data_IF_243749297350
#
_entry.id   IF_243749297350
#
_cell.length_a   1.000
_cell.length_b   1.000
_cell.length_c   1.000
_cell.angle_alpha   90.00
_cell.angle_beta   90.00
_cell.angle_gamma   90.00
#
_symmetry.space_group_name_H-M   'P 1'
#
loop_
_entity.id
_entity.type
_entity.pdbx_description
1 polymer ?
#
# COMPACT_ATOMS: atom_id res chain seq x y z
N UNK A 1 -10.04 -17.02 0.09
CA UNK A 1 -9.76 -16.85 -1.80
C UNK A 1 -8.45 -15.46 -1.55
N UNK A 2 -7.50 -16.29 -2.03
CA UNK A 2 -6.16 -14.86 -2.15
C UNK A 2 -6.42 -13.63 -3.46
N UNK A 3 -6.54 -12.34 -3.17
CA UNK A 3 -6.13 -11.16 -4.12
C UNK A 3 -5.09 -11.06 -4.85
N UNK A 4 -5.29 -10.51 -6.31
CA UNK A 4 -4.16 -10.55 -7.11
C UNK A 4 -3.79 -9.59 -6.76
N UNK A 5 -2.27 -9.56 -7.62
CA UNK A 5 -1.39 -7.78 -7.10
C UNK A 5 -2.04 -7.16 -7.43
N UNK A 6 -2.78 -7.02 -9.11
CA UNK A 6 -3.61 -6.09 -9.90
C UNK A 6 -4.97 -5.31 -8.79
N UNK A 7 -5.66 -5.76 -8.70
CA UNK A 7 -6.77 -5.65 -7.45
C UNK A 7 -5.88 -4.99 -6.28
N UNK A 8 -5.37 -5.62 -5.37
CA UNK A 8 -4.52 -4.83 -4.40
C UNK A 8 -4.28 -3.50 -5.03
N UNK A 9 -3.29 -3.78 -6.11
CA UNK A 9 -2.63 -2.29 -6.18
C UNK A 9 -3.94 -1.19 -7.00
N UNK A 10 -4.28 -1.68 -7.45
CA UNK A 10 -5.95 -0.53 -7.64
C UNK A 10 -6.52 0.03 -6.40
N UNK A 11 -6.57 -0.95 -5.52
CA UNK A 11 -7.18 -0.65 -4.35
C UNK A 11 -6.67 0.27 -3.68
N UNK A 12 -4.83 0.07 -3.33
CA UNK A 12 -3.90 0.74 -2.91
C UNK A 12 -4.07 2.20 -3.65
N UNK A 13 -3.72 2.27 -4.61
CA UNK A 13 -3.56 3.53 -5.65
C UNK A 13 -5.02 4.27 -5.33
N UNK A 14 -6.42 3.92 -5.13
CA UNK A 14 -7.37 4.65 -4.89
C UNK A 14 -7.23 4.93 -3.38
N UNK A 15 -7.17 4.33 -3.02
CA UNK A 15 -7.05 5.18 -1.77
C UNK A 15 -5.72 6.25 -1.34
N UNK A 16 -4.98 6.18 -2.03
CA UNK A 16 -3.73 6.73 -2.01
C UNK A 16 -4.53 8.13 -3.00
N UNK A 17 -4.86 8.07 -3.83
CA UNK A 17 -5.55 9.19 -4.49
C UNK A 17 -6.67 10.38 -3.56
N UNK A 18 -7.09 9.54 -3.19
CA UNK A 18 -8.43 10.04 -1.98
C UNK A 18 -7.88 10.95 -0.99
N UNK A 19 -6.75 10.11 -0.20
CA UNK A 19 -6.76 10.27 1.37
C UNK A 19 -5.23 10.88 1.14
N UNK A 20 -3.84 10.99 0.22
CA UNK A 20 -2.65 11.39 0.17
C UNK A 20 -2.68 12.44 -0.78
N UNK A 21 -2.59 12.13 -1.79
CA UNK A 21 -2.76 12.88 -3.13
C UNK A 21 -3.86 14.13 -3.43
N UNK A 22 -5.00 13.92 -3.02
CA UNK A 22 -5.93 14.62 -3.49
C UNK A 22 -6.11 14.58 -4.97
N UNK A 23 -6.84 13.94 -5.40
CA UNK A 23 -6.88 13.18 -6.98
C UNK A 23 -6.10 12.72 -7.54
N UNK A 24 -4.48 12.59 -7.42
CA UNK A 24 -3.63 12.79 -8.33
C UNK A 24 -3.33 11.07 -8.35
N UNK A 25 -2.98 10.96 -9.45
CA UNK A 25 -2.83 9.12 -9.89
C UNK A 25 -1.36 8.58 -9.21
N UNK A 26 -1.22 7.51 -8.78
CA UNK A 26 0.05 7.20 -8.19
C UNK A 26 0.35 6.23 -9.17
N UNK A 27 1.50 6.17 -9.91
CA UNK A 27 2.31 5.18 -10.87
C UNK A 27 2.54 3.89 -9.62
N UNK A 28 2.30 2.56 -10.51
CA UNK A 28 2.72 1.49 -9.18
C UNK A 28 4.29 1.52 -9.24
N UNK A 29 4.67 2.06 -9.83
CA UNK A 29 6.28 2.10 -9.76
C UNK A 29 6.96 3.51 -8.97
N UNK A 30 6.18 3.87 -8.74
CA UNK A 30 6.22 5.61 -8.15
C UNK A 30 7.00 5.28 -6.54
N UNK A 31 8.66 5.80 -6.08
CA UNK A 31 8.94 5.80 -4.89
C UNK A 31 7.67 6.66 -4.03
N UNK A 32 7.40 5.60 -2.98
CA UNK A 32 6.18 6.75 -2.29
C UNK A 32 7.10 7.45 -1.14
N UNK A 33 8.07 6.84 -0.78
CA UNK A 33 8.85 7.32 0.70
C UNK A 33 9.42 8.27 0.25
N UNK A 34 10.56 7.80 -0.86
CA UNK A 34 11.85 8.93 -1.52
C UNK A 34 11.08 10.02 -1.94
N UNK A 35 10.14 10.14 -2.76
CA UNK A 35 9.25 11.09 -3.31
C UNK A 35 8.36 11.93 -2.13
N UNK A 36 7.89 11.29 -0.91
CA UNK A 36 7.84 12.18 0.20
C UNK A 36 5.95 11.96 0.08
N UNK A 37 5.48 11.04 -1.02
CA UNK A 37 3.93 10.88 -1.02
C UNK A 37 3.40 10.48 0.17
N UNK A 38 4.27 9.47 1.04
CA UNK A 38 4.25 8.54 2.35
C UNK A 38 4.76 9.24 3.32
N UNK A 39 4.46 10.15 4.38
CA UNK A 39 4.75 10.18 5.48
C UNK A 39 4.75 9.52 6.53
N UNK A 40 5.35 8.89 7.12
CA UNK A 40 5.35 7.93 8.29
C UNK A 40 4.02 7.92 9.16
N UNK A 41 3.20 8.88 9.40
CA UNK A 41 1.55 9.26 9.70
C UNK A 41 0.62 7.84 8.32
N UNK A 42 0.87 8.67 7.49
CA UNK A 42 0.11 8.51 6.29
C UNK A 42 0.68 6.59 6.07
N UNK A 43 1.63 6.20 6.18
CA UNK A 43 1.85 4.87 5.95
C UNK A 43 1.18 3.95 7.00
N UNK A 44 1.47 4.47 8.90
CA UNK A 44 0.75 3.81 8.98
C UNK A 44 -1.03 3.75 9.22
N UNK A 45 -1.55 4.75 8.70
CA UNK A 45 -3.18 4.95 7.95
C UNK A 45 -2.98 3.98 7.01
N UNK A 46 -2.33 3.91 6.49
CA UNK A 46 -2.57 2.58 4.94
C UNK A 46 -2.37 1.39 5.47
N UNK A 47 -1.60 1.09 6.41
CA UNK A 47 -1.46 -0.23 7.34
C UNK A 47 -2.77 -0.38 7.90
N UNK A 48 -3.75 0.10 8.63
CA UNK A 48 -4.89 0.22 8.60
C UNK A 48 -5.78 -0.18 7.80
N UNK A 49 -5.72 1.02 6.68
CA UNK A 49 -6.67 0.71 5.75
C UNK A 49 -6.63 -0.92 4.95
N UNK A 50 -5.20 -1.39 4.76
CA UNK A 50 -4.77 -2.79 4.40
C UNK A 50 -5.44 -4.04 5.36
N UNK A 51 -4.85 -3.63 6.52
CA UNK A 51 -5.90 -4.62 7.07
C UNK A 51 -6.97 -5.12 7.68
N UNK A 52 -7.55 -3.85 7.59
CA UNK A 52 -9.26 -3.73 7.71
C UNK A 52 -9.33 -4.67 6.21
N UNK A 53 -9.31 -3.47 4.61
CA UNK A 53 -9.65 -4.23 3.93
C UNK A 53 -9.59 -5.53 3.18
N UNK A 54 -8.33 -6.41 3.91
CA UNK A 54 -7.93 -7.18 3.20
C UNK A 54 -8.03 -8.55 4.03
N UNK A 55 -7.96 -7.93 5.37
CA UNK A 55 -8.39 -9.00 6.78
C UNK A 55 -7.17 -9.65 6.66
N UNK A 56 -5.43 -8.93 6.67
CA UNK A 56 -4.26 -9.24 6.98
C UNK A 56 -3.97 -8.36 7.97
N UNK A 57 -2.51 -8.93 8.83
CA UNK A 57 -1.97 -8.47 9.57
C UNK A 57 -0.48 -8.44 9.28
N UNK A 58 -0.16 -6.74 9.23
CA UNK A 58 1.15 -6.62 8.69
C UNK A 58 2.37 -6.72 9.80
N UNK A 59 3.36 -6.83 10.08
CA UNK A 59 4.22 -7.02 10.95
C UNK A 59 4.82 -5.92 11.41
N UNK A 60 5.60 -6.01 12.29
CA UNK A 60 6.48 -4.89 12.52
C UNK A 60 7.86 -4.84 11.81
N UNK A 61 8.28 -5.96 11.08
CA UNK A 61 9.45 -6.40 10.56
C UNK A 61 9.03 -5.89 8.86
N UNK A 62 7.98 -6.11 8.85
CA UNK A 62 7.60 -5.72 7.06
C UNK A 62 7.49 -4.25 7.03
N UNK A 63 7.30 -3.57 8.06
CA UNK A 63 7.04 -1.86 8.18
C UNK A 63 8.41 -1.54 7.85
N UNK A 64 8.79 -1.18 6.15
CA UNK A 64 9.65 -1.11 5.81
C UNK A 64 10.26 -0.10 4.31
N UNK A 65 10.95 0.33 3.99
CA UNK A 65 10.89 0.88 2.50
C UNK A 65 10.58 -0.21 1.58
N UNK A 66 11.47 -1.42 1.45
CA UNK A 66 11.30 -2.70 0.56
C UNK A 66 10.12 -3.22 0.38
N UNK A 67 9.02 -3.01 1.40
CA UNK A 67 7.58 -3.65 1.26
C UNK A 67 6.89 -2.48 0.64
N UNK A 68 7.07 -1.19 1.61
CA UNK A 68 6.02 0.04 1.62
C UNK A 68 6.77 1.13 0.43
N UNK A 69 7.88 0.91 -0.29
CA UNK A 69 8.07 1.86 -1.12
C UNK A 69 7.60 2.26 -2.43
N UNK A 70 6.60 1.19 -2.80
CA UNK A 70 6.39 1.70 -4.47
C UNK A 70 4.33 0.77 -3.89
N UNK A 71 3.58 1.22 -4.64
CA UNK A 71 2.23 0.47 -4.55
C UNK A 71 2.07 -1.03 -5.07
N UNK A 72 3.15 -1.30 -5.98
CA UNK A 72 3.24 -2.89 -6.77
C UNK A 72 4.26 -3.38 -5.52
N UNK A 73 5.33 -3.19 -4.65
CA UNK A 73 5.60 -3.22 -3.33
C UNK A 73 4.69 -3.65 -2.58
N UNK A 74 3.82 -2.72 -2.28
CA UNK A 74 2.58 -3.37 -1.12
C UNK A 74 1.93 -4.10 -1.49
N UNK A 75 1.30 -4.10 -2.67
CA UNK A 75 0.35 -4.76 -3.35
C UNK A 75 0.80 -6.68 -3.49
N UNK A 76 2.36 -6.97 -3.94
CA UNK A 76 2.77 -7.73 -3.56
C UNK A 76 2.70 -9.03 -2.02
N UNK A 77 2.86 -7.66 -1.25
CA UNK A 77 2.55 -7.86 0.50
C UNK A 77 1.61 -8.43 0.82
N UNK A 78 0.31 -7.48 0.10
CA UNK A 78 -1.33 -7.93 0.30
C UNK A 78 -1.12 -9.35 -0.12
N UNK A 79 -0.94 -9.51 -1.81
CA UNK A 79 -1.18 -10.84 -2.42
C UNK A 79 -0.75 -11.96 -1.38
N UNK A 80 0.97 -12.00 -0.85
CA UNK A 80 1.41 -13.03 -0.45
C UNK A 80 0.77 -13.07 1.08
N UNK A 81 0.32 -12.42 1.35
CA UNK A 81 -0.61 -12.43 3.27
C UNK A 81 -1.69 -13.33 2.74
N UNK A 82 -2.27 -13.08 1.50
CA UNK A 82 -3.73 -13.28 0.93
C UNK A 82 -3.45 -14.54 0.27
N UNK A 83 -2.94 -15.49 0.13
CA UNK A 83 -2.54 -16.54 -0.45
C UNK A 83 -2.85 -17.99 -0.09
#
# INVERSE_FOLDING_TARGET
>A
MAVSTENAAAEIQGWLSENVTGGREVSPEEPLIENGVLTSLQTLELVTFLEERFDIIVEDDEFDEENFGSVEAIASLVASKTA
#
